data_IF_829513856422
#
_entry.id   IF_829513856422
#
_cell.length_a   1.000
_cell.length_b   1.000
_cell.length_c   1.000
_cell.angle_alpha   90.00
_cell.angle_beta   90.00
_cell.angle_gamma   90.00
#
_symmetry.space_group_name_H-M   'P 1'
#
loop_
_entity.id
_entity.type
_entity.pdbx_description
1 polymer ?
#
# COMPACT_ATOMS: atom_id res chain seq x y z
N UNK A 1 5.85 7.11 7.71
CA UNK A 1 4.91 6.53 7.65
C UNK A 1 3.94 7.83 7.59
N UNK A 2 3.76 9.41 7.97
CA UNK A 2 2.89 10.11 8.24
C UNK A 2 2.47 11.41 7.83
N UNK A 3 2.84 11.57 6.08
CA UNK A 3 2.72 12.59 5.61
C UNK A 3 1.60 13.51 4.87
N UNK A 4 0.33 12.71 4.85
CA UNK A 4 -0.64 13.29 4.45
C UNK A 4 -2.06 13.01 5.31
N UNK A 5 -1.47 11.93 6.31
CA UNK A 5 -2.82 11.37 7.65
C UNK A 5 -3.17 13.00 8.64
N UNK A 6 -4.85 12.57 8.99
CA UNK A 6 -4.89 13.99 9.61
C UNK A 6 -4.18 15.05 10.75
N UNK A 7 -3.00 14.16 11.00
CA UNK A 7 -2.25 14.89 12.36
C UNK A 7 -0.84 15.48 11.50
N UNK A 8 -0.54 15.14 10.27
CA UNK A 8 -0.07 15.64 9.17
C UNK A 8 -0.79 17.24 9.04
N UNK A 9 -1.57 16.90 8.17
CA UNK A 9 -2.24 18.02 7.73
C UNK A 9 -2.92 19.14 8.32
N UNK A 10 -3.32 18.97 9.87
CA UNK A 10 -3.91 20.00 10.80
C UNK A 10 -5.69 20.59 10.28
N UNK A 11 -5.90 19.88 9.33
CA UNK A 11 -7.44 19.81 8.65
C UNK A 11 -8.89 19.54 9.37
N UNK A 12 -8.45 19.32 10.61
CA UNK A 12 -9.51 18.40 11.34
C UNK A 12 -9.89 17.04 11.20
N UNK A 13 -10.87 16.38 10.69
CA UNK A 13 -11.02 15.48 10.57
C UNK A 13 -10.69 14.42 9.52
N UNK A 14 -10.07 14.96 8.55
CA UNK A 14 -9.87 14.97 6.80
C UNK A 14 -7.84 14.52 6.67
N UNK A 15 -7.96 13.23 6.22
CA UNK A 15 -6.71 12.44 6.14
C UNK A 15 -6.82 11.49 4.93
N UNK A 16 -5.52 11.51 4.58
CA UNK A 16 -5.05 10.20 3.50
C UNK A 16 -3.87 9.31 4.55
N UNK A 17 -4.55 8.37 4.12
CA UNK A 17 -3.49 7.35 4.50
C UNK A 17 -2.90 6.91 3.53
N UNK A 18 -1.45 6.58 3.19
CA UNK A 18 -0.76 5.99 2.05
C UNK A 18 -0.77 4.33 2.61
N UNK A 19 -0.43 3.10 2.34
CA UNK A 19 -0.23 2.35 2.53
C UNK A 19 0.61 1.84 1.14
N UNK A 20 2.10 0.77 1.13
CA UNK A 20 2.48 0.83 -0.39
C UNK A 20 3.39 -0.52 0.08
N UNK A 21 3.34 -1.45 -0.78
CA UNK A 21 4.65 -2.81 -0.58
C UNK A 21 5.64 -2.54 -1.61
N UNK A 22 6.63 -2.88 -1.81
CA UNK A 22 8.01 -2.91 -2.05
C UNK A 22 8.51 -4.64 -2.38
N UNK A 23 9.08 -5.39 -3.53
CA UNK A 23 9.81 -6.22 -3.60
C UNK A 23 11.22 -6.22 -3.25
N UNK A 24 11.50 -6.84 -2.29
CA UNK A 24 12.77 -6.39 -1.69
C UNK A 24 14.02 -6.78 -2.78
N UNK A 25 14.21 -7.59 -3.04
CA UNK A 25 14.98 -8.15 -4.18
C UNK A 25 15.20 -7.77 -5.63
N UNK A 26 13.98 -7.61 -6.14
CA UNK A 26 13.73 -6.95 -7.70
C UNK A 26 13.45 -5.00 -7.28
N UNK A 27 13.74 -4.51 -6.07
CA UNK A 27 12.85 -3.52 -5.57
C UNK A 27 11.70 -2.83 -6.64
N UNK A 28 10.76 -4.25 -7.20
CA UNK A 28 9.57 -3.03 -7.86
C UNK A 28 9.03 -2.96 -6.80
N UNK A 29 7.99 -2.11 -6.57
CA UNK A 29 6.78 -1.70 -6.33
C UNK A 29 5.51 -2.21 -6.64
N UNK A 30 5.21 -3.09 -5.64
CA UNK A 30 4.12 -4.12 -6.11
C UNK A 30 2.59 -3.34 -5.90
N UNK A 31 2.15 -2.44 -4.84
CA UNK A 31 1.02 -1.96 -4.92
C UNK A 31 1.15 -0.94 -4.21
N UNK A 32 0.74 0.17 -4.35
CA UNK A 32 0.69 1.40 -3.60
C UNK A 32 -0.88 2.08 -3.48
N UNK A 33 -1.39 2.14 -2.36
CA UNK A 33 -2.55 2.48 -2.48
C UNK A 33 -2.99 3.86 -1.13
N UNK A 34 -3.87 4.66 -1.58
CA UNK A 34 -4.32 5.56 -0.56
C UNK A 34 -6.22 5.04 0.17
N UNK A 35 -5.88 4.96 1.68
CA UNK A 35 -7.16 4.53 2.14
C UNK A 35 -7.30 5.33 3.13
N UNK A 36 -8.94 5.71 3.92
CA UNK A 36 -9.32 6.03 4.67
C UNK A 36 -8.42 6.08 5.94
N UNK A 37 -8.43 4.46 6.53
CA UNK A 37 -7.76 4.12 7.70
C UNK A 37 -6.81 3.04 7.30
N UNK A 38 -5.39 3.21 6.66
CA UNK A 38 -4.66 2.43 6.99
C UNK A 38 -4.12 2.05 8.30
N UNK A 39 -4.46 2.62 9.47
CA UNK A 39 -4.30 1.70 11.10
C UNK A 39 -5.26 0.96 11.39
N UNK A 40 -6.36 0.44 10.69
CA UNK A 40 -6.86 -0.52 10.70
C UNK A 40 -6.34 -1.91 10.43
N UNK A 41 -6.45 -3.05 11.15
CA UNK A 41 -6.26 -4.28 10.57
C UNK A 41 -6.82 -4.84 9.62
N UNK A 42 -8.34 -5.04 9.61
CA UNK A 42 -9.02 -5.31 8.33
C UNK A 42 -8.51 -4.12 6.98
N UNK A 43 -8.27 -3.37 7.07
CA UNK A 43 -7.72 -2.99 5.64
C UNK A 43 -6.09 -3.29 5.16
N UNK A 44 -5.30 -3.10 6.02
CA UNK A 44 -4.29 -3.86 6.10
C UNK A 44 -4.73 -5.52 5.66
N UNK A 45 -5.38 -6.28 6.21
CA UNK A 45 -5.59 -7.18 5.48
C UNK A 45 -5.98 -7.43 4.13
N UNK A 46 -7.19 -7.27 3.93
CA UNK A 46 -7.65 -7.01 2.70
C UNK A 46 -6.54 -6.54 1.52
N UNK A 47 -5.85 -5.24 2.09
CA UNK A 47 -5.06 -4.79 0.77
C UNK A 47 -4.08 -5.58 0.55
N UNK A 48 -3.37 -6.68 1.83
CA UNK A 48 -2.59 -7.86 1.48
C UNK A 48 -3.38 -9.24 0.40
N UNK A 49 -4.80 -9.37 0.33
CA UNK A 49 -5.45 -10.39 0.04
C UNK A 49 -5.28 -10.09 -1.71
N UNK A 50 -5.57 -8.84 -2.14
CA UNK A 50 -5.96 -8.12 -3.57
C UNK A 50 -4.18 -8.25 -4.26
N UNK A 51 -3.09 -8.08 -2.92
CA UNK A 51 -1.82 -8.22 -4.00
C UNK A 51 -1.53 -9.67 -4.48
N UNK A 52 -2.20 -10.94 -3.19
CA UNK A 52 -1.84 -12.18 -3.78
C UNK A 52 -2.84 -12.52 -4.81
N UNK A 53 -4.01 -12.06 -4.57
CA UNK A 53 -4.93 -12.48 -5.62
C UNK A 53 -3.95 -11.89 -7.50
N UNK A 54 -3.59 -11.11 -6.99
CA UNK A 54 -2.34 -10.22 -8.77
C UNK A 54 -1.71 -11.20 -8.74
N UNK A 55 -1.00 -11.13 -7.69
CA UNK A 55 0.44 -11.74 -7.84
C UNK A 55 0.53 -13.09 -7.49
N UNK A 56 1.26 -13.77 -6.40
CA UNK A 56 1.45 -14.47 -6.10
C UNK A 56 1.69 -14.78 -4.46
N UNK A 57 1.63 -15.91 -3.66
CA UNK A 57 1.81 -16.00 -1.86
C UNK A 57 3.09 -15.57 -2.21
N UNK A 58 3.57 -14.61 -1.28
CA UNK A 58 4.64 -14.00 -0.95
C UNK A 58 5.85 -14.74 -0.34
N UNK A 59 6.76 -14.93 -0.09
CA UNK A 59 7.94 -15.56 1.19
C UNK A 59 7.54 -14.89 2.07
N UNK A 60 7.90 -14.03 2.50
CA UNK A 60 7.84 -13.13 3.30
C UNK A 60 7.60 -11.74 3.76
N UNK A 61 6.57 -11.31 4.05
CA UNK A 61 6.47 -9.63 4.24
C UNK A 61 6.92 -9.46 5.34
N UNK A 62 7.97 -8.20 5.12
CA UNK A 62 8.09 -7.31 6.32
C UNK A 62 7.92 -6.23 6.52
N UNK A 63 7.22 -5.94 7.48
CA UNK A 63 6.55 -4.88 7.77
C UNK A 63 6.65 -4.00 9.13
N UNK A 64 6.34 -3.08 9.28
CA UNK A 64 6.77 -1.83 10.83
C UNK A 64 5.56 -3.00 11.76
N UNK A 65 6.17 -3.31 12.91
CA UNK A 65 5.86 -3.89 14.34
C UNK A 65 4.23 -3.46 14.43
N UNK A 66 3.60 -3.00 13.99
CA UNK A 66 1.94 -1.72 14.52
C UNK A 66 0.47 -2.69 14.52
N UNK A 67 0.29 -2.54 15.16
CA UNK A 67 -1.13 -3.40 15.61
C UNK A 67 -2.17 -3.75 13.83
N UNK A 68 -1.98 -2.74 13.55
CA UNK A 68 -2.64 -2.71 11.70
C UNK A 68 -2.24 -3.73 11.58
N UNK A 69 -1.15 -4.65 11.49
CA UNK A 69 -0.82 -5.53 11.11
C UNK A 69 -1.35 -6.89 11.03
N UNK A 70 -2.01 -7.65 12.04
CA UNK A 70 -2.41 -8.54 12.62
C UNK A 70 -3.16 -9.33 11.61
N UNK A 71 -3.94 -8.86 11.25
CA UNK A 71 -4.87 -9.63 9.82
C UNK A 71 -4.37 -10.03 8.87
N UNK A 72 -3.43 -8.86 8.72
CA UNK A 72 -2.05 -9.06 7.61
C UNK A 72 -1.17 -10.99 7.73
N UNK A 73 -1.00 -10.52 9.14
CA UNK A 73 -0.17 -11.92 9.77
C UNK A 73 -0.91 -12.99 9.23
N UNK A 74 -2.15 -12.80 9.79
CA UNK A 74 -3.00 -14.18 10.27
C UNK A 74 -3.07 -14.52 8.70
N UNK A 75 -3.65 -13.98 7.86
CA UNK A 75 -3.93 -14.40 6.31
C UNK A 75 -2.68 -15.05 5.72
N UNK A 76 -1.29 -14.59 6.22
CA UNK A 76 -0.62 -14.60 5.70
C UNK A 76 0.13 -16.12 5.90
N UNK A 77 0.05 -16.12 7.45
CA UNK A 77 0.59 -17.86 7.90
C UNK A 77 -0.28 -18.88 7.64
N UNK A 78 -1.85 -18.43 7.08
CA UNK A 78 -2.75 -19.77 6.70
C UNK A 78 -2.18 -19.80 5.08
N UNK A 79 -2.10 -18.67 4.26
CA UNK A 79 -1.35 -18.75 2.98
C UNK A 79 -0.03 -19.73 2.88
N UNK A 80 0.90 -19.55 3.42
CA UNK A 80 1.86 -20.07 3.47
C UNK A 80 2.23 -20.99 4.38
N UNK A 81 0.95 -21.97 5.29
CA UNK A 81 1.09 -23.27 5.46
C UNK A 81 0.13 -23.77 4.44
N UNK A 82 -0.46 -23.94 3.79
CA UNK A 82 -1.08 -24.27 2.35
C UNK A 82 -0.79 -24.30 0.97
N UNK A 83 -0.11 -23.15 0.85
CA UNK A 83 0.39 -22.91 -0.27
C UNK A 83 2.14 -23.71 -0.26
N UNK A 84 2.57 -23.40 0.84
CA UNK A 84 4.32 -22.95 0.65
C UNK A 84 4.53 -24.42 1.70
N UNK A 85 4.12 -25.63 1.51
CA UNK A 85 4.42 -26.47 2.11
C UNK A 85 5.98 -27.18 2.47
N UNK A 86 6.73 -26.87 1.47
CA UNK A 86 8.41 -27.18 1.42
C UNK A 86 9.70 -26.11 2.26
N UNK A 87 8.54 -25.34 2.60
CA UNK A 87 9.46 -24.22 2.93
C UNK A 87 8.94 -23.97 4.39
N UNK A 88 9.98 -24.95 5.47
CA UNK A 88 9.56 -25.04 6.89
C UNK A 88 9.39 -23.37 7.65
N UNK A 89 8.86 -22.86 8.11
CA UNK A 89 8.42 -22.14 9.15
C UNK A 89 9.48 -21.78 10.14
N UNK A 90 10.10 -22.84 10.73
CA UNK A 90 11.55 -22.58 11.58
C UNK A 90 12.53 -22.03 10.62
N UNK A 91 12.79 -22.64 9.64
CA UNK A 91 13.62 -22.34 8.33
C UNK A 91 13.75 -20.00 7.88
N UNK A 92 12.44 -20.43 7.51
CA UNK A 92 11.78 -19.02 7.18
C UNK A 92 10.85 -18.62 7.71
N UNK A 93 10.87 -17.56 8.77
CA UNK A 93 9.91 -16.97 9.52
C UNK A 93 8.79 -16.13 8.69
N UNK A 94 7.16 -16.90 8.62
CA UNK A 94 6.39 -16.66 7.67
C UNK A 94 6.32 -14.59 7.26
N UNK A 95 6.22 -14.23 9.05
CA UNK A 95 6.48 -12.62 8.89
C UNK A 95 7.51 -12.20 10.01
N UNK A 96 7.98 -10.92 9.48
CA UNK A 96 8.66 -10.29 9.93
C UNK A 96 8.52 -8.37 10.36
N UNK A 97 8.20 -8.45 11.58
CA UNK A 97 7.84 -7.19 12.20
C UNK A 97 9.51 -6.59 12.16
N UNK A 98 9.66 -5.39 12.03
CA UNK A 98 10.64 -4.40 12.06
C UNK A 98 9.97 -3.05 12.52
N UNK A 99 10.91 -2.42 13.59
CA UNK A 99 10.83 -1.11 13.94
C UNK A 99 10.55 -0.46 12.54
N UNK A 100 9.49 0.50 12.88
CA UNK A 100 8.89 2.04 11.65
C UNK A 100 10.84 2.55 11.50
N UNK A 101 11.65 2.87 12.27
CA UNK A 101 12.90 2.93 11.81
C UNK A 101 13.89 2.25 11.25
N UNK A 102 13.57 1.27 11.55
CA UNK A 102 14.55 -0.24 10.66
C UNK A 102 13.96 -0.60 9.16
N UNK A 103 12.81 -0.46 8.73
CA UNK A 103 12.53 -0.12 7.61
C UNK A 103 12.87 1.00 6.83
N UNK A 104 14.74 1.38 6.81
CA UNK A 104 15.21 2.54 5.95
C UNK A 104 14.69 2.28 4.34
N UNK A 105 14.28 0.84 3.43
CA UNK A 105 14.28 1.01 1.63
C UNK A 105 12.74 1.57 1.83
N UNK A 106 11.91 1.62 2.77
CA UNK A 106 10.37 1.80 2.30
C UNK A 106 10.91 3.93 2.63
N UNK A 107 11.04 4.31 3.54
CA UNK A 107 11.19 5.50 4.15
C UNK A 107 11.94 5.75 2.46
N UNK A 108 13.09 5.72 2.57
CA UNK A 108 13.61 6.43 1.60
C UNK A 108 13.11 6.06 0.20
N UNK A 109 11.93 5.32 -0.37
CA UNK A 109 11.49 5.46 -1.40
C UNK A 109 9.79 6.45 -1.23
N UNK A 110 9.71 6.68 0.19
CA UNK A 110 8.76 8.09 0.41
C UNK A 110 9.68 9.61 0.16
N UNK A 111 10.87 9.54 -0.07
CA UNK A 111 11.27 10.61 0.02
C UNK A 111 11.30 11.13 -1.10
N UNK A 112 11.70 9.46 -2.24
CA UNK A 112 11.51 9.66 -4.17
C UNK A 112 10.50 9.77 -4.59
N UNK A 113 9.43 9.37 -3.96
CA UNK A 113 8.08 9.87 -4.20
C UNK A 113 7.79 11.63 -4.19
N UNK A 114 8.21 11.71 -2.98
CA UNK A 114 8.13 13.19 -2.31
C UNK A 114 8.81 14.27 -3.27
N UNK A 115 9.71 13.77 -3.76
CA UNK A 115 11.00 14.56 -5.13
C UNK A 115 10.17 14.50 -6.26
N UNK A 116 9.62 13.38 -6.73
CA UNK A 116 8.85 12.84 -8.29
C UNK A 116 7.51 13.70 -8.35
N UNK A 117 6.58 13.67 -7.38
CA UNK A 117 5.80 15.02 -7.31
C UNK A 117 5.92 16.25 -7.49
N UNK A 118 7.13 16.21 -8.30
CA UNK A 118 7.77 17.74 -7.99
C UNK A 118 7.05 19.30 -7.43
N UNK A 119 5.58 18.91 -7.03
CA UNK A 119 4.88 19.82 -6.12
C UNK A 119 4.43 18.86 -5.52
N UNK A 120 4.41 19.13 -3.76
CA UNK A 120 4.36 18.45 -3.03
C UNK A 120 2.68 18.22 -2.26
N UNK A 121 2.34 17.11 -2.59
CA UNK A 121 0.86 17.09 -2.48
C UNK A 121 0.23 17.48 -1.46
N UNK A 122 1.22 17.35 -0.17
CA UNK A 122 0.80 18.54 1.16
C UNK A 122 0.45 19.92 0.79
N UNK A 123 1.90 20.35 0.52
CA UNK A 123 1.90 21.85 0.20
C UNK A 123 0.38 21.88 -0.41
N UNK A 124 -0.02 21.37 -1.65
CA UNK A 124 -1.31 22.21 -2.15
C UNK A 124 -2.50 21.51 -1.44
N UNK A 125 -2.56 20.70 -0.68
CA UNK A 125 -3.30 20.38 -0.40
C UNK A 125 -3.92 21.87 1.14
N UNK A 126 -2.41 21.92 1.59
CA UNK A 126 -2.52 22.96 2.43
C UNK A 126 -2.68 24.60 1.99
N UNK A 127 -2.62 24.77 0.74
CA UNK A 127 -3.23 25.94 0.53
C UNK A 127 -4.64 26.05 0.72
N UNK A 128 -5.43 24.70 0.37
CA UNK A 128 -6.88 24.52 0.18
C UNK A 128 -7.11 24.99 1.95
N UNK A 129 -6.64 25.30 2.73
CA UNK A 129 -6.60 26.01 4.38
C UNK A 129 -6.02 26.91 4.43
N UNK A 130 -5.03 27.19 3.97
CA UNK A 130 -4.52 29.00 4.25
C UNK A 130 -5.11 30.30 3.54
N UNK A 131 -5.87 29.41 2.58
CA UNK A 131 -6.30 30.47 1.16
C UNK A 131 -8.27 30.46 1.58
N UNK A 132 -8.71 29.86 2.87
CA UNK A 132 -10.03 29.50 3.40
C UNK A 132 -10.53 28.68 2.19
N UNK A 133 -10.70 28.06 1.31
CA UNK A 133 -11.06 27.24 0.34
C UNK A 133 -11.75 25.52 1.20
N UNK A 134 -11.27 25.52 2.41
CA UNK A 134 -11.73 24.06 3.31
C UNK A 134 -11.80 24.58 4.58
N UNK A 135 -12.84 24.76 4.81
CA UNK A 135 -13.56 24.68 6.41
C UNK A 135 -14.04 23.39 6.97
N UNK A 136 -13.33 22.97 8.40
CA UNK A 136 -13.67 21.66 8.68
C UNK A 136 -14.67 21.57 9.74
N UNK A 137 -15.72 23.10 9.89
CA UNK A 137 -16.91 22.80 10.43
C UNK A 137 -17.96 22.91 9.49
N UNK A 138 -17.78 22.45 8.45
CA UNK A 138 -18.88 22.31 7.24
C UNK A 138 -18.41 20.78 6.94
N UNK A 139 -19.54 19.90 7.21
CA UNK A 139 -19.61 18.50 6.41
C UNK A 139 -19.46 18.22 5.15
N UNK A 140 -20.15 19.44 4.04
CA UNK A 140 -19.74 19.56 2.77
C UNK A 140 -18.35 19.15 2.21
N UNK A 141 -17.72 20.29 3.05
CA UNK A 141 -15.92 20.66 2.31
C UNK A 141 -14.77 19.43 2.82
N UNK A 142 -15.76 18.70 4.41
CA UNK A 142 -15.29 17.02 4.65
C UNK A 142 -15.33 15.97 3.57
N UNK A 143 -16.52 16.29 3.00
CA UNK A 143 -17.17 14.92 2.38
C UNK A 143 -16.24 15.17 0.72
N UNK A 144 -16.95 16.31 0.34
CA UNK A 144 -15.87 16.51 -1.25
C UNK A 144 -14.35 16.48 -1.05
N UNK A 145 -13.46 16.89 0.25
CA UNK A 145 -12.40 16.43 0.43
C UNK A 145 -11.84 15.06 0.41
N UNK A 146 -12.67 14.09 1.13
CA UNK A 146 -12.91 13.20 0.67
C UNK A 146 -13.19 11.61 -0.52
N UNK A 147 -13.89 12.84 -1.73
CA UNK A 147 -14.00 12.24 -2.04
C UNK A 147 -13.17 12.93 -3.58
N UNK A 148 -12.85 13.77 -3.20
CA UNK A 148 -12.08 14.33 -4.69
C UNK A 148 -10.41 13.96 -4.39
N UNK A 149 -9.49 14.03 -3.28
CA UNK A 149 -8.23 14.01 -2.90
C UNK A 149 -7.69 12.31 -2.85
N UNK A 150 -8.39 11.78 -2.33
CA UNK A 150 -7.68 10.21 -2.55
C UNK A 150 -7.89 9.82 -3.90
N UNK A 151 -8.65 10.08 -5.00
CA UNK A 151 -8.00 10.00 -6.47
C UNK A 151 -7.42 10.86 -7.16
N UNK A 152 -6.88 11.96 -6.71
CA UNK A 152 -6.06 12.58 -7.03
C UNK A 152 -4.50 11.96 -6.29
N UNK A 153 -4.72 11.54 -5.15
CA UNK A 153 -3.14 10.87 -4.79
C UNK A 153 -3.38 9.74 -5.32
N UNK A 154 -4.16 8.94 -5.37
CA UNK A 154 -3.39 7.50 -6.13
C UNK A 154 -3.70 7.57 -7.42
N UNK A 155 -3.89 8.84 -8.21
CA UNK A 155 -3.07 8.76 -9.70
C UNK A 155 -1.73 9.01 -9.26
N UNK A 156 -1.72 10.28 -8.75
CA UNK A 156 0.15 10.19 -8.26
C UNK A 156 0.97 9.28 -8.27
N UNK A 157 -0.05 8.78 -6.96
CA UNK A 157 0.94 7.18 -6.76
C UNK A 157 0.75 6.31 -8.13
N UNK A 158 0.29 5.74 -8.73
CA UNK A 158 -0.33 4.90 -9.58
C UNK A 158 1.26 5.74 -10.84
N UNK A 159 0.81 6.88 -11.21
CA UNK A 159 2.13 7.33 -11.99
C UNK A 159 3.48 7.04 -11.56
N UNK A 160 3.72 7.49 -10.33
CA UNK A 160 5.31 7.04 -9.61
C UNK A 160 5.51 5.51 -9.55
N UNK A 161 4.28 4.51 -9.31
CA UNK A 161 4.61 3.35 -9.52
C UNK A 161 5.21 2.62 -10.92
N UNK A 162 4.22 3.19 -11.96
CA UNK A 162 4.93 2.78 -13.43
C UNK A 162 6.03 3.57 -13.50
N UNK A 163 6.09 5.01 -13.41
CA UNK A 163 7.58 5.56 -13.35
C UNK A 163 8.48 4.81 -12.97
N UNK A 164 8.35 3.73 -11.50
CA UNK A 164 9.73 3.68 -10.88
C UNK A 164 10.15 2.32 -11.76
N UNK A 165 8.41 1.48 -11.41
CA UNK A 165 8.71 -0.20 -12.56
C UNK A 165 9.85 -0.28 -13.88
N UNK A 166 9.48 0.89 -13.99
CA UNK A 166 9.73 1.37 -15.82
C UNK A 166 11.53 1.96 -15.89
N UNK A 167 11.78 2.41 -14.62
CA UNK A 167 13.21 3.60 -14.65
C UNK A 167 14.13 1.92 -14.54
N UNK A 168 15.51 2.33 -15.16
CA UNK A 168 16.40 1.83 -14.70
C UNK A 168 17.42 1.96 -13.70
N UNK A 169 17.57 1.04 -12.84
CA UNK A 169 18.07 1.30 -11.67
C UNK A 169 19.43 1.30 -11.90
N UNK A 170 20.49 2.47 -11.30
CA UNK A 170 21.69 3.07 -11.33
C UNK A 170 22.48 1.86 -11.01
N UNK A 171 23.59 2.12 -11.46
CA UNK A 171 24.69 1.19 -11.40
C UNK A 171 25.74 0.56 -9.81
N UNK A 172 24.42 0.70 -9.37
CA UNK A 172 25.38 0.91 -8.04
C UNK A 172 24.44 -0.57 -6.85
N UNK A 173 23.25 -0.65 -7.49
CA UNK A 173 22.41 -2.28 -7.14
C UNK A 173 22.56 -2.78 -7.85
N UNK A 174 22.83 -4.09 -7.28
CA UNK A 174 22.54 -5.31 -8.06
C UNK A 174 21.12 -5.34 -7.74
N UNK A 175 20.28 -5.85 -9.43
CA UNK A 175 20.92 -6.02 -10.75
C UNK A 175 21.17 -4.33 -11.17
N UNK A 176 21.45 -4.50 -11.65
CA UNK A 176 21.99 -2.72 -12.45
C UNK A 176 21.31 -2.49 -13.35
N UNK A 177 21.01 -1.31 -14.19
CA UNK A 177 21.06 -1.36 -15.54
C UNK A 177 19.69 -1.58 -16.11
N UNK A 178 18.71 -2.15 -15.43
CA UNK A 178 17.33 -2.91 -15.46
C UNK A 178 16.44 -2.25 -14.88
N UNK A 179 14.89 -2.54 -14.81
CA UNK A 179 13.78 -1.94 -14.50
C UNK A 179 13.42 -2.86 -13.52
N UNK A 180 13.15 -2.28 -12.69
CA UNK A 180 12.91 -3.06 -11.64
C UNK A 180 11.44 -4.41 -11.37
N UNK A 181 10.44 -4.28 -12.85
CA UNK A 181 9.37 -4.78 -13.84
C UNK A 181 10.54 -5.60 -13.85
N UNK A 182 11.29 -6.05 -14.79
CA UNK A 182 12.42 -6.68 -15.44
C UNK A 182 13.02 -7.83 -14.84
N UNK A 183 13.62 -7.34 -13.32
CA UNK A 183 13.87 -8.12 -12.79
C UNK A 183 12.69 -9.16 -11.85
N UNK A 184 11.99 -8.11 -11.44
CA UNK A 184 10.54 -9.38 -11.01
C UNK A 184 10.24 -10.38 -11.69
N UNK A 185 10.12 -9.96 -13.16
CA UNK A 185 9.43 -11.07 -13.86
C UNK A 185 10.44 -12.01 -14.41
N UNK A 186 12.16 -12.01 -14.55
CA UNK A 186 12.72 -12.90 -14.89
C UNK A 186 13.56 -13.10 -14.03
N UNK A 187 13.45 -13.36 -12.53
CA UNK A 187 14.42 -13.24 -11.31
C UNK A 187 15.57 -14.52 -11.68
N UNK A 188 15.54 -15.45 -12.35
CA UNK A 188 16.37 -16.45 -12.34
C UNK A 188 17.58 -15.76 -13.62
N UNK A 189 17.54 -14.88 -14.35
CA UNK A 189 18.47 -14.10 -15.34
C UNK A 189 19.72 -13.54 -14.26
N UNK A 190 18.96 -12.86 -13.13
CA UNK A 190 19.91 -12.43 -12.56
C UNK A 190 20.19 -13.02 -10.81
N UNK A 191 20.02 -14.51 -10.61
CA UNK A 191 20.54 -15.47 -10.23
C UNK A 191 19.34 -15.28 -8.77
N UNK A 192 18.15 -15.47 -9.18
CA UNK A 192 17.64 -15.13 -7.73
C UNK A 192 16.25 -16.06 -8.61
N UNK A 193 15.79 -17.03 -7.22
CA UNK A 193 14.65 -17.98 -7.02
C UNK A 193 13.61 -17.62 -6.98
N UNK A 194 12.38 -17.98 -7.86
CA UNK A 194 11.31 -17.65 -8.60
C UNK A 194 10.30 -18.58 -7.45
N UNK A 195 9.60 -17.89 -6.35
CA UNK A 195 8.34 -18.22 -5.52
C UNK A 195 7.29 -18.36 -6.06
N UNK A 196 7.30 -18.72 -7.20
CA UNK A 196 5.45 -18.75 -8.12
C UNK A 196 4.69 -19.24 -7.26
N UNK A 197 3.99 -19.17 -6.31
CA UNK A 197 2.79 -20.18 -6.16
C UNK A 197 1.37 -18.97 -5.53
N UNK A 198 0.56 -19.14 -6.77
CA UNK A 198 -0.82 -18.77 -6.68
C UNK A 198 -1.79 -19.23 -5.50
N UNK A 199 -1.96 -17.95 -4.62
CA UNK A 199 -3.39 -18.41 -4.38
C UNK A 199 -4.33 -19.22 -4.78
N UNK A 200 -5.35 -20.06 -3.80
CA UNK A 200 -6.14 -20.64 -4.09
C UNK A 200 -7.24 -19.70 -4.46
N UNK A 201 -8.37 -19.40 -4.87
CA UNK A 201 -9.46 -18.25 -5.10
C UNK A 201 -10.18 -18.33 -3.86
N UNK A 202 -10.62 -19.59 -3.65
CA UNK A 202 -11.90 -20.45 -2.86
C UNK A 202 -10.89 -19.84 -1.36
N UNK A 203 -9.14 -19.66 -1.09
CA UNK A 203 -8.53 -19.69 0.15
C UNK A 203 -8.73 -17.65 0.24
N UNK A 204 -8.72 -17.74 -0.99
CA UNK A 204 -8.53 -15.67 -0.89
C UNK A 204 -9.90 -15.15 -0.71
N UNK A 205 -11.15 -16.19 -0.58
CA UNK A 205 -12.43 -15.55 -0.52
C UNK A 205 -12.83 -16.52 1.07
N UNK A 206 -12.15 -17.37 0.88
CA UNK A 206 -12.39 -17.47 2.61
C UNK A 206 -11.62 -16.14 3.62
N UNK A 207 -10.91 -16.01 3.30
CA UNK A 207 -9.92 -15.36 4.38
C UNK A 207 -10.18 -13.65 4.07
N UNK A 208 -11.13 -13.18 2.82
CA UNK A 208 -11.74 -11.90 2.92
C UNK A 208 -13.05 -11.80 3.50
N UNK A 209 -13.87 -13.06 3.72
CA UNK A 209 -14.40 -13.56 4.60
C UNK A 209 -14.64 -13.40 6.54
N UNK A 210 -13.20 -14.09 6.66
CA UNK A 210 -12.86 -14.34 7.80
C UNK A 210 -12.57 -12.70 8.70
N UNK A 211 -12.15 -11.61 7.78
CA UNK A 211 -11.59 -10.49 8.55
C UNK A 211 -12.71 -9.38 8.86
N UNK A 212 -12.56 -9.27 9.91
CA UNK A 212 -13.85 -8.39 10.69
C UNK A 212 -14.64 -7.43 10.11
N UNK A 213 -14.12 -6.79 9.23
CA UNK A 213 -14.66 -5.18 8.36
C UNK A 213 -14.78 -5.95 6.54
N UNK A 214 -15.54 -5.32 6.10
CA UNK A 214 -15.37 -6.02 4.69
C UNK A 214 -14.70 -5.12 3.83
N UNK A 215 -14.25 -5.30 3.04
CA UNK A 215 -13.20 -4.36 1.99
C UNK A 215 -13.78 -3.19 1.33
N UNK A 216 -15.54 -3.27 0.78
CA UNK A 216 -16.31 -2.12 0.98
C UNK A 216 -15.93 -0.92 1.65
N UNK A 217 -16.31 -1.64 3.07
CA UNK A 217 -16.05 -0.48 4.78
C UNK A 217 -15.20 -0.12 4.80
N UNK A 218 -13.89 -0.40 4.66
CA UNK A 218 -12.14 -0.44 4.74
C UNK A 218 -11.67 0.42 3.20
N UNK A 219 -12.59 0.39 2.54
CA UNK A 219 -12.06 1.37 1.03
C UNK A 219 -13.09 2.56 0.99
N UNK A 220 -13.96 2.53 1.15
CA UNK A 220 -15.16 3.83 1.14
C UNK A 220 -14.50 4.85 2.19
N UNK A 221 -14.88 5.88 1.12
CA UNK A 221 -13.71 7.27 1.65
C UNK A 221 -15.58 8.08 2.05
N UNK A 222 -16.28 8.01 1.28
CA UNK A 222 -17.72 8.89 1.07
C UNK A 222 -18.56 7.99 1.44
N UNK A 223 -20.08 8.50 2.52
CA UNK A 223 -21.74 7.61 2.09
C UNK A 223 -21.68 7.27 0.91
N UNK A 224 -22.82 6.31 0.67
CA UNK A 224 -23.27 5.92 -0.78
C UNK A 224 -24.10 7.15 -0.76
N UNK A 225 -24.71 7.61 0.28
CA UNK A 225 -25.38 9.40 -0.47
C UNK A 225 -24.68 10.21 -1.19
N UNK A 226 -23.72 10.56 -0.94
CA UNK A 226 -22.80 11.42 -1.12
C UNK A 226 -22.31 11.09 -2.61
N UNK A 227 -21.82 9.81 -2.73
CA UNK A 227 -21.39 8.87 -4.38
C UNK A 227 -22.57 9.28 -5.08
N UNK A 228 -24.04 8.55 -4.53
CA UNK A 228 -25.22 8.80 -5.26
C UNK A 228 -25.89 9.97 -5.64
N UNK A 229 -25.47 11.07 -5.62
CA UNK A 229 -25.44 12.53 -5.80
C UNK A 229 -24.89 12.98 -7.39
N UNK A 230 -24.14 12.33 -7.22
CA UNK A 230 -23.51 12.59 -9.00
C UNK A 230 -24.39 12.39 -10.25
N UNK A 231 -25.61 11.73 -9.66
CA UNK A 231 -26.19 11.64 -11.16
C UNK A 231 -27.04 12.38 -11.24
N UNK A 232 -26.99 13.73 -10.85
CA UNK A 232 -27.91 14.97 -11.35
C UNK A 232 -27.46 16.14 -11.82
#
# INVERSE_FOLDING_TARGET
HEKLNFKALWMGPVGINIYGSRCHSSSQMVKFMAFPNARCSSTVGHYYLDLVEKHVVFVQPTVDGGSETGELYTCHVVMRQQCMLELSLQEAPAFVALKSTDNIPIESLWHLFTNYVGLNLKEIILLGKSQSYFNPAFPLHIDLFNWLWPKIVQYSLDDFVDYWNNHKIQTHSLPSGVSPQFIYALPERFGLTHFRTPAPQDLVDTLCHNIPKSREECYRWVSHEFEGVRDL
#
